data_IF_452167912667
#
_entry.id   IF_452167912667
#
_cell.length_a   1.000
_cell.length_b   1.000
_cell.length_c   1.000
_cell.angle_alpha   90.00
_cell.angle_beta   90.00
_cell.angle_gamma   90.00
#
_symmetry.space_group_name_H-M   'P 1'
#
loop_
_entity.id
_entity.type
_entity.pdbx_description
1 polymer ?
#
# COMPACT_ATOMS: atom_id res chain seq x y z
N UNK A 1 -7.21 3.21 -8.02
CA UNK A 1 -6.37 3.36 -7.03
C UNK A 1 -5.95 3.97 -5.91
N UNK A 2 -5.28 3.20 -4.68
CA UNK A 2 -5.69 3.30 -3.17
C UNK A 2 -4.53 3.62 -2.76
N UNK A 3 -4.62 4.38 -2.00
CA UNK A 3 -3.40 4.88 -1.14
C UNK A 3 -2.93 3.84 -0.52
N UNK A 4 -1.76 3.06 -0.44
CA UNK A 4 -1.74 2.36 0.85
C UNK A 4 -0.29 2.30 1.81
N UNK A 5 0.00 2.62 3.43
CA UNK A 5 1.03 2.70 4.00
C UNK A 5 1.52 0.90 4.17
N UNK A 6 2.98 0.54 3.24
CA UNK A 6 3.77 -0.52 3.59
C UNK A 6 4.48 -0.84 4.60
N UNK A 7 3.40 -1.77 5.40
CA UNK A 7 3.64 -2.67 6.51
C UNK A 7 5.74 -2.90 6.41
N UNK A 8 5.82 -3.87 5.18
CA UNK A 8 7.28 -4.28 5.13
C UNK A 8 7.48 -3.77 3.79
N UNK A 9 8.97 -4.05 3.42
CA UNK A 9 9.40 -3.52 1.98
C UNK A 9 9.11 -4.79 1.37
N UNK A 10 8.83 -4.38 0.16
CA UNK A 10 8.59 -5.31 -1.30
C UNK A 10 8.82 -4.59 -2.76
N UNK A 11 9.23 -5.36 -3.32
CA UNK A 11 9.40 -5.11 -4.76
C UNK A 11 8.04 -5.39 -5.59
N UNK A 12 7.32 -4.36 -6.29
CA UNK A 12 6.29 -4.26 -7.04
C UNK A 12 6.36 -3.40 -8.19
N UNK A 13 5.84 -3.96 -9.85
CA UNK A 13 6.38 -3.63 -11.17
C UNK A 13 7.67 -3.32 -11.33
N UNK A 14 8.53 -3.73 -10.30
CA UNK A 14 10.04 -2.79 -10.35
C UNK A 14 10.74 -2.32 -10.24
N UNK A 15 9.45 -1.61 -9.27
CA UNK A 15 10.26 -0.53 -8.01
C UNK A 15 10.40 -1.23 -6.47
N UNK A 16 10.87 -0.54 -5.96
CA UNK A 16 10.90 -0.88 -4.53
C UNK A 16 10.30 0.00 -3.48
N UNK A 17 9.37 -0.80 -3.26
CA UNK A 17 8.09 -0.21 -2.29
C UNK A 17 9.05 -0.05 -0.46
N UNK A 18 9.40 0.68 0.00
CA UNK A 18 9.40 0.48 1.39
C UNK A 18 9.10 0.43 2.18
N UNK A 19 9.17 0.13 3.38
CA UNK A 19 8.29 -0.33 4.48
C UNK A 19 8.20 1.42 4.98
N UNK A 20 7.18 1.76 5.81
CA UNK A 20 6.76 3.04 6.49
C UNK A 20 6.21 4.07 5.02
N UNK A 21 6.63 3.66 3.94
CA UNK A 21 5.94 4.66 3.08
C UNK A 21 4.76 4.26 2.19
N UNK A 22 3.95 6.01 1.75
CA UNK A 22 2.78 5.67 1.02
C UNK A 22 3.11 5.54 -0.21
N UNK A 23 2.58 4.63 -0.86
CA UNK A 23 2.18 4.13 -2.60
C UNK A 23 0.74 4.60 -2.89
N UNK A 24 0.44 4.39 -4.00
CA UNK A 24 -0.96 4.22 -4.80
C UNK A 24 -0.63 2.98 -5.82
N UNK A 25 -1.68 1.87 -5.21
CA UNK A 25 -1.56 0.78 -5.73
C UNK A 25 -3.07 0.47 -6.03
N UNK A 26 -3.10 -0.63 -7.25
CA UNK A 26 -4.66 -1.00 -7.75
C UNK A 26 -4.92 -1.64 -6.56
N UNK A 27 -6.75 -1.72 -6.69
CA UNK A 27 -7.51 -1.51 -5.98
C UNK A 27 -7.77 -3.34 -5.27
N UNK A 28 -7.66 -3.75 -6.57
CA UNK A 28 -7.26 -5.48 -6.21
C UNK A 28 -6.55 -5.71 -5.01
N UNK A 29 -5.01 -5.18 -6.18
CA UNK A 29 -3.72 -5.59 -5.06
C UNK A 29 -3.70 -5.17 -3.74
N UNK A 30 -4.31 -3.74 -3.53
CA UNK A 30 -4.23 -3.00 -1.98
C UNK A 30 -5.35 -3.86 -1.19
N UNK A 31 -6.35 -4.50 -1.99
CA UNK A 31 -7.21 -5.11 -1.00
C UNK A 31 -6.38 -6.76 -0.61
N UNK A 32 -5.64 -6.99 -1.32
CA UNK A 32 -5.17 -8.25 -0.75
C UNK A 32 -4.03 -8.60 -0.06
N UNK A 33 -3.12 -6.92 -0.18
CA UNK A 33 -1.81 -6.55 0.62
C UNK A 33 -2.63 -5.97 2.39
N UNK A 34 -3.52 -5.42 2.63
CA UNK A 34 -4.11 -5.07 3.86
C UNK A 34 -5.05 -6.64 4.23
N UNK A 35 -5.66 -7.27 3.37
CA UNK A 35 -6.20 -8.27 4.26
C UNK A 35 -4.55 -9.66 4.78
N UNK A 36 -3.82 -9.28 4.31
CA UNK A 36 -2.25 -10.05 4.65
C UNK A 36 -1.65 -9.40 5.13
N UNK A 37 -1.74 -8.37 5.72
CA UNK A 37 -1.20 -6.71 6.65
C UNK A 37 -0.07 -6.49 6.14
N UNK A 38 0.27 -6.76 4.60
CA UNK A 38 1.55 -6.56 3.72
C UNK A 38 1.61 -4.65 4.08
N UNK A 39 0.01 -4.51 4.18
CA UNK A 39 0.19 -2.82 4.37
C UNK A 39 -1.17 -2.21 4.88
N UNK A 40 -1.23 -1.26 4.98
CA UNK A 40 -2.32 -0.47 5.95
C UNK A 40 -2.96 0.57 4.72
N UNK A 41 -4.55 0.71 4.94
CA UNK A 41 -4.96 1.92 4.00
C UNK A 41 -4.69 3.40 4.69
N UNK A 42 -4.28 4.03 3.77
CA UNK A 42 -4.23 5.42 3.75
C UNK A 42 -5.39 6.20 3.42
N UNK A 43 -7.31 6.54 4.33
CA UNK A 43 -8.34 7.38 4.64
C UNK A 43 -7.24 8.67 4.49
N UNK A 44 -7.56 9.35 3.20
CA UNK A 44 -7.24 10.85 3.11
C UNK A 44 -8.73 11.43 4.21
N UNK A 45 -8.00 11.91 5.27
CA UNK A 45 -9.40 12.89 6.28
C UNK A 45 -9.52 13.82 5.30
N UNK A 46 -10.74 14.20 4.11
CA UNK A 46 -10.84 15.16 3.63
C UNK A 46 -11.82 15.89 4.99
N UNK A 47 -11.31 16.84 5.64
CA UNK A 47 -11.64 17.69 6.78
C UNK A 47 -12.12 19.01 5.68
#
# INVERSE_FOLDING_TARGET
MVKVKMNVQTAYHGDLLREGKVYEIDEETAKRWIAGKIADEVKEKNN
#
